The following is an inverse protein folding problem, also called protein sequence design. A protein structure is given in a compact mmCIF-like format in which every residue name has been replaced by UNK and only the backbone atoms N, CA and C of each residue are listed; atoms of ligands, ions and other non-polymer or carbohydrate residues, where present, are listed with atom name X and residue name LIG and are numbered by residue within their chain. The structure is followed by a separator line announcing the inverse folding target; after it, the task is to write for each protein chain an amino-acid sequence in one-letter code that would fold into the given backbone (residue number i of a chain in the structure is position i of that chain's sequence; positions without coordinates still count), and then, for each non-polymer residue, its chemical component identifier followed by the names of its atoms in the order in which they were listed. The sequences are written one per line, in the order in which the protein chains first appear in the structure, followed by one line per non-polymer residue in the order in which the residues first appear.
data_IF_082722211511
#
_entry.id   IF_082722211511
#
_cell.length_a   1.000
_cell.length_b   1.000
_cell.length_c   1.000
_cell.angle_alpha   90.00
_cell.angle_beta   90.00
_cell.angle_gamma   90.00
#
_symmetry.space_group_name_H-M   'P 1'
#
loop_
_entity.id
_entity.type
_entity.pdbx_description
1 polymer ?
#
# COMPACT_ATOMS: atom_id res chain seq x y z
N UNK A 1 8.65 -57.03 17.80
CA UNK A 1 7.98 -56.17 16.57
C UNK A 1 6.78 -55.46 16.30
N UNK A 2 6.18 -55.58 17.39
CA UNK A 2 4.45 -54.79 17.68
C UNK A 2 4.90 -53.33 18.63
N UNK A 3 5.59 -53.42 19.48
CA UNK A 3 6.03 -52.40 20.00
C UNK A 3 6.78 -51.14 19.30
N UNK A 4 7.42 -51.29 18.32
CA UNK A 4 7.91 -49.86 16.99
C UNK A 4 6.76 -49.74 16.34
N UNK A 5 5.76 -50.63 15.94
CA UNK A 5 4.61 -50.05 15.34
C UNK A 5 3.60 -49.11 16.00
N UNK A 6 3.54 -49.50 17.40
CA UNK A 6 2.21 -48.68 18.41
C UNK A 6 3.43 -47.54 18.74
N UNK A 7 4.47 -47.20 19.00
CA UNK A 7 5.48 -46.08 18.86
C UNK A 7 5.38 -45.13 17.81
N UNK A 8 5.53 -45.88 16.68
CA UNK A 8 5.18 -44.61 15.45
C UNK A 8 3.45 -44.27 15.58
N UNK A 9 2.59 -44.87 15.30
CA UNK A 9 1.29 -44.33 15.50
C UNK A 9 1.18 -43.59 16.75
N UNK A 10 1.79 -43.56 17.74
CA UNK A 10 1.38 -42.89 18.70
C UNK A 10 2.37 -40.94 18.63
N UNK A 11 3.19 -40.89 17.82
CA UNK A 11 4.21 -39.84 17.39
C UNK A 11 3.40 -39.97 16.37
N UNK A 12 2.25 -39.95 15.26
CA UNK A 12 2.00 -39.73 14.38
C UNK A 12 0.55 -38.71 14.31
N UNK A 13 0.25 -39.43 15.64
CA UNK A 13 -1.46 -38.78 16.37
C UNK A 13 -1.13 -37.81 17.10
N UNK A 14 0.36 -37.25 18.01
CA UNK A 14 0.56 -36.23 19.00
C UNK A 14 1.55 -34.89 17.48
N UNK A 15 2.28 -35.31 16.56
CA UNK A 15 2.20 -34.45 15.45
C UNK A 15 1.14 -33.96 14.78
N UNK A 16 -0.12 -34.80 14.43
CA UNK A 16 -1.31 -34.07 14.13
C UNK A 16 -1.69 -33.63 14.94
N UNK A 17 -1.72 -34.10 15.99
CA UNK A 17 -2.69 -32.94 17.51
C UNK A 17 -2.05 -31.61 17.65
N UNK A 18 -1.04 -31.24 17.43
CA UNK A 18 0.13 -29.87 17.46
C UNK A 18 0.13 -29.48 16.09
N UNK A 19 -0.01 -30.12 14.96
CA UNK A 19 -0.18 -29.11 13.68
C UNK A 19 -2.04 -28.81 13.98
N UNK A 20 -2.83 -29.35 14.42
CA UNK A 20 -4.17 -28.66 15.06
C UNK A 20 -4.21 -27.59 15.69
N UNK A 21 -3.40 -28.24 16.90
CA UNK A 21 -3.66 -26.87 17.98
C UNK A 21 -2.71 -25.74 17.52
N UNK A 22 -1.75 -25.68 16.92
CA UNK A 22 -1.22 -24.55 16.18
C UNK A 22 -1.81 -24.04 15.10
N UNK A 23 -2.81 -24.55 13.68
CA UNK A 23 -3.45 -23.83 13.26
C UNK A 23 -4.68 -23.11 14.04
N UNK A 24 -5.15 -23.94 14.79
CA UNK A 24 -6.59 -23.20 15.61
C UNK A 24 -5.79 -22.05 16.65
N UNK A 25 -4.89 -22.25 17.17
CA UNK A 25 -4.36 -20.53 17.59
C UNK A 25 -4.29 -19.98 16.58
N UNK A 26 -3.54 -19.73 15.40
CA UNK A 26 -3.66 -19.11 14.52
C UNK A 26 -4.63 -18.10 14.08
N UNK A 27 -5.78 -19.17 13.81
CA UNK A 27 -6.91 -18.70 13.40
C UNK A 27 -7.72 -18.25 14.54
N UNK A 28 -7.59 -18.20 16.09
CA UNK A 28 -8.15 -17.65 16.95
C UNK A 28 -7.30 -15.93 16.83
N UNK A 29 -6.03 -16.46 16.79
CA UNK A 29 -5.55 -14.51 16.10
C UNK A 29 -5.51 -13.73 15.34
N UNK A 30 -6.11 -14.94 14.08
CA UNK A 30 -6.53 -13.91 12.95
C UNK A 30 -7.81 -13.19 13.27
N UNK A 31 -9.16 -14.09 14.04
CA UNK A 31 -10.01 -13.64 14.97
C UNK A 31 -9.99 -12.26 15.61
N UNK A 32 -9.19 -12.32 16.39
CA UNK A 32 -9.19 -11.18 17.62
C UNK A 32 -8.11 -10.15 16.78
N UNK A 33 -7.78 -10.28 15.61
CA UNK A 33 -7.30 -9.32 15.07
C UNK A 33 -8.31 -8.07 14.12
N UNK A 34 -9.01 -9.19 13.50
CA UNK A 34 -9.97 -8.76 12.74
C UNK A 34 -11.16 -7.82 13.49
N UNK A 35 -11.44 -8.96 15.17
CA UNK A 35 -12.53 -8.00 15.92
C UNK A 35 -11.79 -6.68 16.47
N UNK A 36 -10.35 -6.31 16.54
CA UNK A 36 -9.31 -5.23 17.15
C UNK A 36 -9.81 -3.89 15.82
N UNK A 37 -9.84 -4.48 14.90
CA UNK A 37 -9.63 -3.71 13.59
C UNK A 37 -10.83 -3.27 13.87
N UNK A 38 -12.24 -3.82 13.47
CA UNK A 38 -13.51 -3.38 13.64
C UNK A 38 -14.30 -2.47 14.79
N UNK A 39 -13.32 -2.94 16.04
CA UNK A 39 -13.90 -2.46 16.81
C UNK A 39 -12.96 -0.45 17.02
N UNK A 40 -11.54 -0.20 16.08
CA UNK A 40 -10.81 0.89 15.57
C UNK A 40 -11.85 1.11 14.79
N UNK A 41 -12.53 0.92 13.50
CA UNK A 41 -12.92 1.55 12.60
C UNK A 41 -14.49 2.10 13.20
N UNK A 42 -15.08 1.26 14.48
CA UNK A 42 -16.35 1.82 14.94
C UNK A 42 -15.82 3.14 15.75
N UNK A 43 -15.00 2.91 16.34
CA UNK A 43 -14.58 4.59 17.14
C UNK A 43 -14.61 5.45 15.95
N UNK A 44 -13.58 5.43 15.18
CA UNK A 44 -13.39 6.55 13.93
C UNK A 44 -14.82 6.75 13.53
N UNK A 45 -15.39 6.03 13.16
CA UNK A 45 -16.89 6.27 12.61
C UNK A 45 -17.81 7.05 13.52
N UNK A 46 -17.78 6.90 15.10
CA UNK A 46 -18.25 7.40 15.77
C UNK A 46 -17.46 9.08 16.26
N UNK A 47 -16.46 9.19 16.22
CA UNK A 47 -15.60 10.82 15.92
C UNK A 47 -16.79 11.56 15.28
N UNK A 48 -17.25 12.52 15.85
CA UNK A 48 -18.50 13.85 15.99
C UNK A 48 -17.07 14.29 15.26
N UNK A 49 -15.77 14.59 15.16
CA UNK A 49 -15.11 15.57 14.33
C UNK A 49 -15.02 14.99 13.10
N UNK A 50 -14.89 13.98 12.60
CA UNK A 50 -14.49 12.96 11.57
C UNK A 50 -15.61 13.70 10.55
N UNK A 51 -16.24 13.10 11.31
CA UNK A 51 -18.11 13.32 10.31
C UNK A 51 -18.41 14.61 9.84
N UNK A 52 -17.58 15.40 10.50
CA UNK A 52 -18.24 16.81 10.15
C UNK A 52 -17.19 17.41 9.04
N UNK A 53 -16.20 16.60 9.21
CA UNK A 53 -15.33 16.89 8.59
C UNK A 53 -15.58 16.15 6.65
N UNK A 54 -15.94 15.10 6.78
CA UNK A 54 -16.26 14.30 5.56
C UNK A 54 -17.84 14.66 5.59
N UNK A 55 -18.45 15.76 6.09
CA UNK A 55 -19.83 16.58 5.54
C UNK A 55 -19.78 17.56 4.90
N UNK A 56 -18.49 18.26 5.33
CA UNK A 56 -17.71 19.52 4.94
C UNK A 56 -17.28 19.35 3.78
N UNK A 57 -16.36 18.25 3.02
CA UNK A 57 -16.01 18.07 1.86
C UNK A 57 -16.60 17.75 1.44
N UNK A 58 -17.40 16.47 1.51
CA UNK A 58 -19.13 16.76 0.81
C UNK A 58 -19.49 17.17 -0.19
N UNK A 59 -20.29 18.37 1.11
CA UNK A 59 -20.83 19.77 0.37
C UNK A 59 -20.05 20.53 -0.66
N UNK A 60 -18.71 20.61 -0.17
CA UNK A 60 -17.34 21.49 -1.18
C UNK A 60 -17.63 20.89 -1.62
N UNK A 61 -16.94 19.39 -2.11
CA UNK A 61 -17.15 19.05 -3.68
C UNK A 61 -18.35 18.90 -4.47
N UNK A 62 -19.51 19.11 -3.61
CA UNK A 62 -20.96 19.04 -4.42
C UNK A 62 -20.88 20.24 -4.96
N UNK A 63 -20.84 21.45 -4.02
CA UNK A 63 -20.63 22.84 -4.57
C UNK A 63 -19.72 23.13 -5.98
N UNK A 64 -18.61 22.84 -5.93
CA UNK A 64 -17.16 22.89 -6.85
C UNK A 64 -18.10 22.08 -8.37
N UNK A 65 -18.34 21.19 -7.93
CA UNK A 65 -19.49 20.35 -9.26
C UNK A 65 -20.25 21.08 -9.73
N UNK A 66 -21.14 21.45 -9.18
CA UNK A 66 -22.33 22.46 -9.64
C UNK A 66 -22.16 23.66 -10.66
N UNK A 67 -21.09 24.56 -9.68
CA UNK A 67 -20.45 25.47 -10.36
C UNK A 67 -19.32 25.40 -11.33
N UNK A 68 -18.54 24.16 -11.32
CA UNK A 68 -17.37 23.77 -12.20
C UNK A 68 -16.43 24.65 -11.88
N UNK A 69 -16.25 24.58 -10.24
CA UNK A 69 -15.19 25.34 -10.06
C UNK A 69 -14.18 24.25 -9.87
N UNK A 70 -12.89 24.34 -9.94
CA UNK A 70 -11.45 23.71 -9.19
C UNK A 70 -11.24 24.06 -8.00
N UNK A 71 -10.53 22.84 -6.68
CA UNK A 71 -10.03 23.69 -5.82
C UNK A 71 -8.91 24.41 -5.84
N UNK A 72 -8.45 24.75 -7.34
CA UNK A 72 -7.15 25.81 -7.77
C UNK A 72 -7.96 27.01 -7.73
N UNK A 73 -9.44 27.06 -8.21
CA UNK A 73 -9.44 28.02 -8.56
C UNK A 73 -9.86 28.96 -7.06
N UNK A 74 -10.71 28.02 -6.37
CA UNK A 74 -11.13 28.64 -4.35
C UNK A 74 -10.20 29.17 -4.34
N UNK A 75 -8.57 28.23 -4.45
CA UNK A 75 -7.65 28.79 -3.42
C UNK A 75 -7.12 29.79 -4.31
N UNK A 76 -6.90 30.36 -5.73
CA UNK A 76 -7.24 31.26 -6.33
C UNK A 76 -8.23 32.77 -5.34
N UNK A 77 -8.90 32.50 -5.13
CA UNK A 77 -10.00 33.39 -4.60
C UNK A 77 -9.74 33.77 -3.42
N UNK A 78 -9.30 32.78 -2.15
CA UNK A 78 -9.29 32.34 -1.09
C UNK A 78 -8.13 33.02 -0.40
N UNK A 79 -6.68 32.81 -1.40
CA UNK A 79 -5.40 33.07 -1.24
C UNK A 79 -4.55 33.76 -2.59
N UNK A 80 -4.94 34.81 -3.21
CA UNK A 80 -4.71 35.12 -4.49
C UNK A 80 -2.91 35.26 -4.49
N UNK A 81 -2.56 35.66 -2.83
CA UNK A 81 -1.40 35.53 -3.28
C UNK A 81 -0.17 34.00 -3.12
N UNK A 82 -1.33 33.03 -2.15
CA UNK A 82 -0.66 31.61 -2.84
C UNK A 82 -0.62 31.54 -4.30
N UNK A 83 -1.86 31.84 -4.83
CA UNK A 83 -2.13 31.70 -5.94
C UNK A 83 -0.77 32.51 -7.46
N UNK A 84 -0.42 33.40 -6.83
CA UNK A 84 1.10 34.64 -7.33
C UNK A 84 2.17 34.05 -6.51
N UNK A 85 2.32 33.18 -5.78
CA UNK A 85 3.99 32.44 -5.83
C UNK A 85 4.40 31.23 -6.42
N UNK A 86 3.52 30.70 -7.59
CA UNK A 86 3.31 29.80 -8.68
C UNK A 86 3.38 30.55 -9.81
N UNK A 87 3.65 32.06 -9.88
CA UNK A 87 4.25 32.58 -11.38
C UNK A 87 5.74 31.58 -11.60
N UNK A 88 5.25 30.44 -12.21
CA UNK A 88 6.41 29.62 -13.01
C UNK A 88 7.25 31.36 -13.79
N UNK A 89 8.35 31.08 -13.59
CA UNK A 89 9.11 31.59 -14.30
C UNK A 89 9.41 31.19 -15.88
N UNK A 90 9.26 32.43 -16.94
CA UNK A 90 9.09 31.94 -18.20
C UNK A 90 10.28 30.72 -18.19
N UNK A 91 9.56 29.71 -18.77
CA UNK A 91 10.44 28.27 -19.22
C UNK A 91 11.22 28.62 -20.32
N UNK A 92 12.33 29.73 -20.17
CA UNK A 92 13.31 29.42 -21.32
C UNK A 92 14.17 28.41 -20.68
N UNK A 93 14.17 27.73 -20.77
CA UNK A 93 14.62 25.80 -20.56
C UNK A 93 14.92 25.31 -21.88
N UNK A 94 15.74 25.22 -22.55
CA UNK A 94 15.80 24.52 -23.41
C UNK A 94 15.74 23.28 -23.55
N UNK A 95 14.64 22.51 -24.71
CA UNK A 95 14.58 21.28 -24.48
C UNK A 95 15.30 20.09 -25.02
N UNK A 96 16.02 19.83 -24.06
CA UNK A 96 17.23 18.69 -23.72
C UNK A 96 16.43 17.28 -23.93
N UNK A 97 16.39 16.89 -25.24
CA UNK A 97 15.87 15.60 -25.69
C UNK A 97 16.47 14.45 -24.69
N UNK A 98 15.74 14.36 -23.79
CA UNK A 98 15.97 13.22 -22.58
C UNK A 98 16.25 11.80 -23.50
N UNK A 99 17.31 11.21 -23.30
CA UNK A 99 17.65 9.66 -23.89
C UNK A 99 16.54 9.14 -23.59
N UNK A 100 15.74 8.04 -24.14
CA UNK A 100 14.73 7.53 -23.86
C UNK A 100 15.32 6.45 -23.01
N UNK A 101 14.12 6.00 -22.05
CA UNK A 101 14.61 5.17 -20.49
C UNK A 101 14.86 4.06 -21.11
N UNK A 102 15.39 2.69 -21.09
CA UNK A 102 16.06 1.68 -21.10
C UNK A 102 14.93 0.79 -20.25
N UNK A 103 14.66 -0.31 -20.91
CA UNK A 103 13.59 -1.15 -20.42
C UNK A 103 14.81 -1.74 -18.89
N UNK A 104 14.21 -2.13 -17.72
CA UNK A 104 14.98 -2.62 -16.80
C UNK A 104 14.16 -3.80 -15.87
N UNK A 105 14.88 -4.61 -15.97
CA UNK A 105 14.03 -6.30 -15.69
C UNK A 105 14.76 -6.51 -14.64
N UNK A 106 13.61 -6.34 -13.46
CA UNK A 106 13.92 -6.67 -11.75
C UNK A 106 13.53 -8.37 -11.80
N UNK A 107 13.97 -8.94 -11.03
CA UNK A 107 13.77 -10.81 -10.90
C UNK A 107 14.15 -10.84 -9.32
N UNK A 108 12.82 -11.12 -8.50
CA UNK A 108 13.09 -11.48 -6.56
C UNK A 108 13.58 -13.10 -6.68
N UNK A 109 14.82 -13.05 -6.35
CA UNK A 109 15.27 -14.47 -5.90
C UNK A 109 14.27 -15.15 -4.70
N UNK A 110 13.44 -14.62 -4.18
CA UNK A 110 12.60 -15.29 -3.18
C UNK A 110 11.31 -15.55 -3.55
N UNK A 111 10.69 -15.08 -4.24
CA UNK A 111 9.46 -15.64 -5.47
C UNK A 111 9.45 -15.82 -6.26
N UNK A 112 10.61 -15.34 -7.30
CA UNK A 112 10.41 -15.76 -8.66
C UNK A 112 10.09 -14.71 -9.32
N UNK A 113 9.43 -13.98 -9.40
CA UNK A 113 8.85 -13.09 -9.77
C UNK A 113 9.31 -12.10 -10.45
N UNK A 114 8.95 -11.42 -12.10
CA UNK A 114 9.89 -10.63 -12.77
C UNK A 114 8.96 -9.13 -12.95
N UNK A 115 9.78 -8.29 -13.28
CA UNK A 115 8.83 -6.76 -13.22
C UNK A 115 10.31 -5.82 -14.54
N UNK A 116 9.20 -5.86 -15.23
CA UNK A 116 9.71 -4.98 -16.32
C UNK A 116 9.08 -3.38 -16.25
N UNK A 117 10.40 -2.74 -16.31
CA UNK A 117 9.76 -1.20 -15.93
C UNK A 117 11.02 -0.49 -16.72
N UNK A 118 10.67 0.54 -17.53
CA UNK A 118 11.28 2.10 -17.97
C UNK A 118 11.40 2.98 -16.70
N UNK A 119 11.16 2.39 -15.57
CA UNK A 119 11.92 3.55 -14.39
C UNK A 119 10.95 3.13 -13.28
N UNK A 120 11.32 4.23 -12.02
CA UNK A 120 10.89 3.55 -10.49
C UNK A 120 9.38 3.43 -10.72
N UNK A 121 8.47 4.01 -11.33
CA UNK A 121 7.04 4.03 -11.40
C UNK A 121 6.26 2.53 -11.46
N UNK A 122 7.00 1.55 -10.67
CA UNK A 122 6.23 0.49 -11.11
C UNK A 122 5.58 -0.32 -9.46
N UNK A 123 4.17 -0.10 -9.73
CA UNK A 123 3.57 -0.48 -7.82
C UNK A 123 4.51 -1.71 -7.38
N UNK A 124 4.37 -2.68 -8.22
CA UNK A 124 5.29 -3.87 -7.65
C UNK A 124 6.92 -3.65 -7.14
N UNK A 125 7.43 -2.83 -8.08
CA UNK A 125 8.89 -2.51 -7.65
C UNK A 125 9.30 -1.53 -6.25
N UNK A 126 7.87 -0.45 -5.87
CA UNK A 126 8.10 0.32 -5.00
C UNK A 126 7.23 -0.73 -3.94
N UNK A 127 6.72 -1.78 -3.85
CA UNK A 127 6.04 -2.63 -3.05
C UNK A 127 7.94 -3.29 -2.50
N UNK A 128 8.26 -4.11 -3.34
CA UNK A 128 9.82 -4.88 -2.93
C UNK A 128 10.37 -3.66 -2.38
N UNK A 129 10.77 -2.41 -3.01
CA UNK A 129 11.59 -1.94 -2.49
C UNK A 129 10.95 -0.93 -0.48
N UNK A 130 9.79 -1.57 -0.31
CA UNK A 130 9.28 -0.93 0.78
C UNK A 130 9.48 -2.26 1.72
N UNK A 131 9.85 -3.76 1.44
CA UNK A 131 9.54 -4.70 1.53
C UNK A 131 11.11 -4.93 2.26
N UNK A 132 12.27 -4.95 0.98
CA UNK A 132 13.60 -5.63 0.96
C UNK A 132 14.51 -3.91 0.85
N UNK A 133 14.03 -2.75 0.89
CA UNK A 133 15.22 -1.70 1.01
C UNK A 133 15.53 -1.51 -0.51
N UNK A 134 17.09 -1.30 0.07
CA UNK A 134 17.83 -1.38 -1.25
C UNK A 134 18.28 -2.46 -2.08
N UNK A 135 18.32 -3.49 -1.38
CA UNK A 135 18.21 -4.91 -1.60
C UNK A 135 17.38 -5.44 -3.04
N UNK A 136 16.51 -4.87 -3.41
CA UNK A 136 15.85 -4.46 -4.69
C UNK A 136 16.80 -4.09 -5.70
N UNK A 137 18.02 -3.09 -5.52
CA UNK A 137 18.65 -2.21 -6.49
C UNK A 137 19.25 -3.65 -7.28
N UNK A 138 19.50 -4.70 -6.42
CA UNK A 138 20.95 -5.95 -6.83
C UNK A 138 20.07 -6.79 -7.20
N UNK A 139 18.36 -6.75 -7.49
CA UNK A 139 17.91 -7.92 -8.32
C UNK A 139 17.62 -7.09 -9.74
N UNK A 140 18.30 -6.36 -10.35
CA UNK A 140 18.41 -5.93 -11.72
C UNK A 140 18.89 -6.94 -12.39
N UNK A 141 18.67 -7.65 -13.69
CA UNK A 141 19.05 -8.59 -14.48
C UNK A 141 19.36 -7.87 -15.80
N UNK A 142 18.57 -6.86 -15.78
CA UNK A 142 18.95 -6.13 -17.51
C UNK A 142 18.81 -4.76 -17.15
#
# INVERSE_FOLDING_TARGET
MTDLRRSANIAHIKTTLEIYMSRLAEFRKLEQQLAAQLAELETLKNDTGLKKEIEFETKLRGLLGEYGFSLREIVGILDPQAASGRKSAPVTAEKKTRKAREMKVYKNPLTGEVVETKGGNHKLLKAWKGQFGEEVENWLVK
#
